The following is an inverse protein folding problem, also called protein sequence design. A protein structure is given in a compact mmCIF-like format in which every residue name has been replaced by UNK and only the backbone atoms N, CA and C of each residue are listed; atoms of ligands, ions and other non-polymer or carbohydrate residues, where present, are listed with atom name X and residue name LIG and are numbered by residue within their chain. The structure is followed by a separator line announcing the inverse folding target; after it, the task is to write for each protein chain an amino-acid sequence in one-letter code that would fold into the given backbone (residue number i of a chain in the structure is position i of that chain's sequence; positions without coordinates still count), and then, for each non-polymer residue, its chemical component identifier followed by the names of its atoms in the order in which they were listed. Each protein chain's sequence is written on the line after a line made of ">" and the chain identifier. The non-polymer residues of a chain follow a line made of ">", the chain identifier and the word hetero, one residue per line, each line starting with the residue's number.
data_IF_251750730607
#
_entry.id   IF_251750730607
#
_cell.length_a   1.000
_cell.length_b   1.000
_cell.length_c   1.000
_cell.angle_alpha   90.00
_cell.angle_beta   90.00
_cell.angle_gamma   90.00
#
_symmetry.space_group_name_H-M   'P 1'
#
loop_
_entity.id
_entity.type
_entity.pdbx_description
1 polymer ?
#
# COMPACT_ATOMS: atom_id res chain seq x y z
N UNK A 1 -2.80 -16.64 4.98
CA UNK A 1 -2.78 -16.42 3.51
C UNK A 1 -1.32 -15.33 3.41
N UNK A 2 -0.87 -15.95 2.53
CA UNK A 2 0.56 -15.14 2.07
C UNK A 2 0.49 -13.88 1.56
N UNK A 3 1.06 -13.06 1.98
CA UNK A 3 1.18 -11.06 1.25
C UNK A 3 2.52 -11.47 0.92
N UNK A 4 3.22 -12.10 -0.12
CA UNK A 4 3.96 -12.04 -0.63
C UNK A 4 4.64 -11.14 -2.12
N UNK A 5 5.17 -10.28 -2.02
CA UNK A 5 5.68 -9.40 -2.86
C UNK A 5 6.48 -10.16 -4.41
N UNK A 6 5.77 -9.57 -5.37
CA UNK A 6 6.09 -10.73 -6.60
C UNK A 6 7.22 -9.19 -7.32
N UNK A 7 8.55 -10.30 -6.87
CA UNK A 7 9.64 -9.67 -7.93
C UNK A 7 9.86 -10.03 -9.31
N UNK A 8 9.14 -10.77 -10.08
CA UNK A 8 8.88 -11.40 -11.28
C UNK A 8 7.97 -9.96 -11.79
N UNK A 9 6.87 -9.64 -11.10
CA UNK A 9 6.30 -8.55 -11.48
C UNK A 9 6.55 -7.08 -11.97
N UNK A 10 7.46 -7.06 -10.66
CA UNK A 10 8.61 -5.84 -10.52
C UNK A 10 9.21 -5.78 -11.72
N UNK A 11 10.22 -6.56 -11.94
CA UNK A 11 10.86 -6.81 -13.17
C UNK A 11 9.86 -6.59 -14.87
N UNK A 12 8.48 -7.26 -14.48
CA UNK A 12 7.96 -7.30 -16.00
C UNK A 12 7.59 -5.43 -16.18
N UNK A 13 6.87 -4.65 -15.34
CA UNK A 13 6.50 -3.19 -15.33
C UNK A 13 7.75 -2.15 -15.15
N UNK A 14 8.93 -2.90 -15.09
CA UNK A 14 10.21 -2.09 -15.58
C UNK A 14 10.84 -2.02 -17.04
N UNK A 15 10.61 -3.27 -17.79
CA UNK A 15 10.50 -4.00 -18.76
C UNK A 15 12.10 -4.40 -19.03
N UNK A 16 12.42 -4.98 -17.73
CA UNK A 16 13.93 -5.40 -17.44
C UNK A 16 14.86 -4.45 -17.11
N UNK A 17 14.09 -3.22 -17.21
CA UNK A 17 15.25 -2.09 -16.52
C UNK A 17 15.65 -1.99 -15.08
N UNK A 18 17.01 -2.07 -14.80
CA UNK A 18 17.21 -1.76 -13.42
C UNK A 18 16.72 -0.55 -12.80
N UNK A 19 17.57 0.42 -13.88
CA UNK A 19 16.88 1.86 -12.76
C UNK A 19 15.49 2.44 -12.75
N UNK A 20 14.95 1.98 -13.48
CA UNK A 20 13.33 1.87 -13.66
C UNK A 20 12.89 1.21 -12.41
N UNK A 21 13.21 0.37 -11.98
CA UNK A 21 13.09 -0.51 -11.20
C UNK A 21 13.43 0.01 -10.01
N UNK A 22 15.12 0.56 -9.85
CA UNK A 22 14.90 1.14 -8.47
C UNK A 22 14.19 2.43 -8.02
N UNK A 23 13.96 3.07 -9.14
CA UNK A 23 13.27 4.22 -9.08
C UNK A 23 11.55 3.97 -8.28
N UNK A 24 10.91 3.06 -9.06
CA UNK A 24 10.13 2.51 -8.02
C UNK A 24 10.08 2.29 -6.95
N UNK A 25 11.18 0.97 -6.47
CA UNK A 25 11.13 1.12 -5.33
C UNK A 25 11.49 2.42 -4.32
N UNK A 26 12.50 3.27 -4.79
CA UNK A 26 13.26 4.35 -3.82
C UNK A 26 11.62 5.15 -3.48
N UNK A 27 10.55 5.05 -4.68
CA UNK A 27 9.87 6.17 -4.52
C UNK A 27 8.45 5.41 -3.16
N UNK A 28 8.44 3.84 -3.65
CA UNK A 28 7.89 2.93 -2.32
C UNK A 28 8.52 3.52 -0.89
N UNK A 29 9.85 3.81 -1.23
CA UNK A 29 11.03 3.66 0.71
C UNK A 29 10.49 4.73 1.14
N UNK A 30 10.47 5.86 0.41
CA UNK A 30 9.99 7.30 0.39
C UNK A 30 9.03 7.77 0.86
N UNK A 31 8.01 7.84 -0.05
CA UNK A 31 6.51 8.11 0.63
C UNK A 31 5.74 7.19 1.07
N UNK A 32 5.59 5.76 0.74
CA UNK A 32 5.03 5.16 1.96
C UNK A 32 5.16 5.13 3.66
N UNK A 33 6.27 5.26 4.16
CA UNK A 33 5.90 5.53 5.35
C UNK A 33 5.27 6.71 5.57
N UNK A 34 5.79 7.86 5.54
CA UNK A 34 5.01 9.29 5.31
C UNK A 34 3.13 8.74 5.15
N UNK A 35 3.01 8.16 4.27
CA UNK A 35 1.17 8.06 3.78
C UNK A 35 0.76 7.10 4.88
N UNK A 36 1.35 5.88 5.37
CA UNK A 36 0.98 5.63 6.15
C UNK A 36 1.12 5.73 7.67
N UNK A 37 2.28 6.52 8.36
CA UNK A 37 1.51 7.53 9.29
C UNK A 37 0.42 9.30 9.23
N UNK A 38 0.99 9.38 7.92
CA UNK A 38 -0.54 9.76 8.19
C UNK A 38 -1.98 9.42 8.27
N UNK A 39 -2.18 8.35 7.80
CA UNK A 39 -3.37 7.20 7.45
C UNK A 39 -3.74 7.11 9.07
N UNK A 40 -2.73 7.02 9.55
CA UNK A 40 -3.11 6.71 11.15
C UNK A 40 -3.57 7.85 11.95
N UNK A 41 -2.91 8.75 11.47
CA UNK A 41 -3.44 10.16 12.72
C UNK A 41 -4.72 10.71 11.73
N UNK A 42 -5.06 10.21 10.97
CA UNK A 42 -6.40 10.22 10.12
C UNK A 42 -7.60 9.50 10.65
N UNK A 43 -6.81 8.21 10.69
CA UNK A 43 -8.06 7.04 11.28
C UNK A 43 -8.18 7.99 13.23
N UNK A 44 -7.44 8.17 13.37
CA UNK A 44 -7.28 9.00 15.34
C UNK A 44 -8.35 9.79 15.08
N UNK A 45 -8.16 10.67 13.98
CA UNK A 45 -9.10 12.01 13.71
C UNK A 45 -10.44 11.95 13.78
N UNK A 46 -10.74 10.41 13.06
CA UNK A 46 -12.21 9.89 12.42
C UNK A 46 -12.52 10.80 10.94
N UNK A 47 -11.02 11.18 10.10
CA UNK A 47 -11.10 11.86 8.77
C UNK A 47 -11.63 10.88 7.89
N UNK A 48 -12.58 10.23 7.53
CA UNK A 48 -12.86 8.64 6.82
C UNK A 48 -12.77 9.23 5.25
N UNK A 49 -12.82 10.27 4.60
CA UNK A 49 -12.66 10.45 3.41
C UNK A 49 -11.13 11.10 3.06
N UNK A 50 -10.36 11.71 4.05
CA UNK A 50 -9.33 12.00 3.74
C UNK A 50 -8.40 10.60 3.48
N UNK A 51 -8.91 10.04 4.67
CA UNK A 51 -7.99 8.37 4.92
C UNK A 51 -8.07 8.00 3.69
N UNK A 52 -9.66 7.84 3.37
CA UNK A 52 -9.32 6.88 2.24
C UNK A 52 -8.73 7.47 1.06
N UNK A 53 -8.25 8.69 0.70
CA UNK A 53 -7.91 9.28 -0.21
C UNK A 53 -5.72 9.07 -0.05
N UNK A 54 -5.50 8.91 1.15
CA UNK A 54 -4.48 7.58 1.33
C UNK A 54 -4.56 6.42 1.26
N UNK A 55 -5.60 5.40 1.23
CA UNK A 55 -5.97 4.56 1.41
C UNK A 55 -5.00 4.51 -0.33
N UNK A 56 -6.19 4.59 -0.98
CA UNK A 56 -5.56 4.89 -3.00
C UNK A 56 -4.64 5.41 -3.00
N UNK A 57 -3.93 6.32 -2.45
CA UNK A 57 -1.97 6.37 -2.57
C UNK A 57 -1.22 5.47 -2.50
N UNK A 58 -1.51 4.48 -1.19
CA UNK A 58 -0.74 3.72 -0.51
C UNK A 58 -0.85 2.08 -1.68
N UNK A 59 -2.49 1.82 -1.89
CA UNK A 59 -2.90 0.98 -3.10
C UNK A 59 -1.73 1.10 -4.16
N UNK A 60 -1.66 2.86 -4.77
CA UNK A 60 -0.91 2.58 -6.30
C UNK A 60 0.61 1.78 -5.64
N UNK A 61 1.35 2.23 -4.58
CA UNK A 61 2.48 1.27 -3.76
C UNK A 61 2.19 -0.33 -4.44
N UNK A 62 1.08 -0.79 -3.53
CA UNK A 62 0.34 -1.86 -3.48
C UNK A 62 1.03 -2.68 -5.12
N UNK A 63 -0.32 -1.92 -5.98
CA UNK A 63 0.05 -2.26 -7.50
C UNK A 63 1.66 -2.13 -7.58
N UNK A 64 2.75 -1.52 -7.57
CA UNK A 64 4.07 -1.41 -7.65
C UNK A 64 5.06 -2.50 -7.25
N UNK A 65 4.44 -3.01 -5.97
CA UNK A 65 5.03 -4.53 -5.33
C UNK A 65 4.40 -5.38 -5.90
N UNK A 66 3.53 -5.72 -6.88
CA UNK A 66 2.79 -6.91 -7.88
C UNK A 66 2.01 -7.20 -6.62
N UNK A 67 1.66 -6.85 -5.25
CA UNK A 67 0.60 -7.20 -4.41
C UNK A 67 -0.31 -7.25 -4.33
N UNK A 68 -1.05 -8.25 -5.32
CA UNK A 68 -2.28 -8.55 -5.74
C UNK A 68 -3.72 -8.56 -4.90
N UNK A 69 -3.65 -9.29 -3.47
CA UNK A 69 -4.45 -9.33 -2.45
C UNK A 69 -4.38 -8.07 -1.67
N UNK A 70 -3.59 -7.65 -1.26
CA UNK A 70 -2.86 -6.23 -1.02
C UNK A 70 -3.63 -5.16 -1.46
N UNK A 71 -3.73 -4.76 -3.06
CA UNK A 71 -4.34 -4.29 -3.30
C UNK A 71 -5.65 -4.29 -3.54
N UNK A 72 -6.24 -5.45 -4.16
CA UNK A 72 -8.05 -5.51 -3.37
C UNK A 72 -8.52 -5.07 -2.42
N UNK A 73 -7.74 -5.49 -1.40
CA UNK A 73 -7.92 -5.58 0.22
C UNK A 73 -7.97 -3.66 0.36
N UNK A 74 -7.18 -3.08 -0.50
CA UNK A 74 -7.27 -1.56 -0.22
C UNK A 74 -8.05 -1.15 -1.01
N UNK A 75 -9.35 -1.35 -2.14
CA UNK A 75 -9.94 -0.86 -3.10
C UNK A 75 -11.08 -0.92 -1.95
N UNK A 76 -11.45 -2.04 -1.48
CA UNK A 76 -12.38 -2.36 -1.10
C UNK A 76 -12.66 -1.49 0.55
N UNK A 77 -11.26 -1.43 1.24
CA UNK A 77 -11.52 -0.57 2.31
C UNK A 77 -11.53 0.87 1.90
N UNK A 78 -10.80 1.21 0.88
CA UNK A 78 -10.88 2.74 0.29
C UNK A 78 -12.36 3.41 0.38
N UNK A 79 -12.92 1.92 -0.54
CA UNK A 79 -14.64 2.44 -0.30
C UNK A 79 -15.77 2.29 0.72
N UNK A 80 -15.22 1.08 1.61
CA UNK A 80 -15.61 0.80 3.07
C UNK A 80 -15.48 2.30 3.88
N UNK A 81 -14.42 3.09 3.55
CA UNK A 81 -14.33 4.23 4.45
C UNK A 81 -14.81 5.28 3.96
N UNK A 82 -15.44 5.11 2.89
CA UNK A 82 -16.37 6.40 2.38
C UNK A 82 -18.08 6.47 2.75
N UNK A 83 -18.34 5.36 3.30
CA UNK A 83 -19.51 4.54 3.90
C UNK A 83 -18.94 4.70 5.09
N UNK A 84 -18.29 4.58 6.18
CA UNK A 84 -17.96 4.71 7.63
C UNK A 84 -17.32 2.94 8.11
N UNK A 85 -17.63 2.24 6.88
CA UNK A 85 -17.30 0.77 7.06
C UNK A 85 -15.76 0.48 7.19
N UNK A 86 -15.95 -0.15 8.30
CA UNK A 86 -14.02 -0.78 9.08
C UNK A 86 -14.17 -2.46 8.92
N UNK A 87 -15.00 -3.04 8.13
CA UNK A 87 -14.62 -4.64 8.23
C UNK A 87 -13.06 -4.37 7.55
N UNK A 88 -12.74 -4.32 6.78
CA UNK A 88 -11.68 -4.56 5.92
C UNK A 88 -10.00 -3.95 6.82
N UNK A 89 -10.40 -2.83 8.01
CA UNK A 89 -9.22 -1.91 8.46
C UNK A 89 -8.00 -2.89 9.34
N UNK A 90 -8.46 -4.28 9.86
CA UNK A 90 -7.60 -4.87 10.19
C UNK A 90 -6.83 -5.75 9.09
N UNK A 91 -7.43 -6.26 8.27
CA UNK A 91 -6.69 -6.55 6.91
C UNK A 91 -5.93 -5.81 6.11
N UNK A 92 -6.09 -4.28 5.69
CA UNK A 92 -5.42 -3.57 5.37
C UNK A 92 -4.04 -2.99 6.14
N UNK A 93 -4.22 -3.10 7.38
CA UNK A 93 -3.00 -2.32 8.22
C UNK A 93 -1.97 -3.80 8.21
N UNK A 94 -2.78 -5.17 8.54
CA UNK A 94 -1.86 -6.36 8.36
C UNK A 94 -0.76 -5.99 6.75
N UNK A 95 -1.74 -5.97 5.73
CA UNK A 95 -0.97 -5.56 4.31
C UNK A 95 -0.31 -4.29 4.37
N UNK A 96 -0.04 -2.90 5.41
CA UNK A 96 0.43 -2.29 5.91
C UNK A 96 2.12 -2.82 6.15
N UNK A 97 1.60 -3.62 7.45
CA UNK A 97 2.67 -4.49 7.95
C UNK A 97 3.80 -4.96 6.87
N UNK A 98 3.18 -6.03 6.28
CA UNK A 98 3.78 -6.80 5.21
C UNK A 98 4.34 -5.90 4.56
N UNK A 99 4.09 -4.61 3.96
CA UNK A 99 5.35 -4.01 3.11
C UNK A 99 6.17 -3.04 3.87
N UNK A 100 5.99 -2.56 4.87
CA UNK A 100 6.52 -2.00 5.92
C UNK A 100 7.99 -3.14 6.23
N UNK A 101 7.75 -4.72 6.79
CA UNK A 101 8.96 -5.47 6.41
C UNK A 101 9.68 -5.57 5.61
N UNK A 102 8.83 -5.29 4.11
CA UNK A 102 9.55 -5.21 2.94
C UNK A 102 10.79 -4.50 2.70
N UNK A 103 10.08 -3.24 2.97
CA UNK A 103 10.90 -1.98 2.48
C UNK A 103 12.17 -1.65 3.65
N UNK A 104 12.27 -2.45 5.22
CA UNK A 104 13.40 -2.31 5.72
C UNK A 104 14.52 -3.40 5.33
N UNK A 105 13.84 -4.76 4.55
CA UNK A 105 14.99 -5.50 4.27
C UNK A 105 15.95 -4.91 2.81
N UNK A 106 14.87 -3.99 2.13
CA UNK A 106 16.07 -3.56 0.80
C UNK A 106 16.64 -2.36 1.22
#
# INVERSE_FOLDING_TARGET
>A
MEHVVDLAYLNDISGGNELVRNKFLQVVKVEFPQEKAAYFDLMKSKKNKEAAELVHKIKNKFGILGLNNGYQIAVDYEEGLKVEDYSLKTNFETVLTVVSNYIQKI
#
